data_IF_076899304205
#
_entry.id   IF_076899304205
#
_cell.length_a   1.000
_cell.length_b   1.000
_cell.length_c   1.000
_cell.angle_alpha   90.00
_cell.angle_beta   90.00
_cell.angle_gamma   90.00
#
_symmetry.space_group_name_H-M   'P 1'
#
loop_
_entity.id
_entity.type
_entity.pdbx_description
1 polymer ?
#
# COMPACT_ATOMS: atom_id res chain seq x y z
N UNK A 1 6.61 -12.07 -4.63
CA UNK A 1 5.83 -12.89 -4.28
C UNK A 1 5.73 -14.17 -4.66
N UNK A 2 5.57 -15.22 -4.10
CA UNK A 2 5.04 -16.41 -4.43
C UNK A 2 3.80 -17.14 -3.73
N UNK A 3 2.98 -17.73 -4.35
CA UNK A 3 1.97 -18.64 -4.64
C UNK A 3 1.97 -20.09 -4.65
N UNK A 4 1.68 -20.95 -3.61
CA UNK A 4 1.99 -22.54 -3.93
C UNK A 4 0.44 -22.75 -3.80
N UNK A 5 -0.11 -23.41 -5.39
CA UNK A 5 -1.43 -23.66 -4.99
C UNK A 5 -1.09 -25.86 -5.56
N UNK A 6 -0.87 -26.18 -4.20
CA UNK A 6 -0.75 -27.74 -4.08
C UNK A 6 -1.42 -28.19 -2.58
N UNK A 7 -1.57 -29.42 -2.85
CA UNK A 7 -2.01 -30.26 -1.51
C UNK A 7 -1.08 -30.53 -0.55
N UNK A 8 -0.86 -29.83 0.87
CA UNK A 8 0.17 -29.94 1.49
C UNK A 8 0.53 -29.03 1.66
N UNK A 9 0.67 -28.01 0.94
CA UNK A 9 1.55 -26.23 0.35
C UNK A 9 1.77 -25.73 1.56
N UNK A 10 1.36 -25.32 2.77
CA UNK A 10 1.70 -25.51 3.99
C UNK A 10 3.05 -26.24 4.71
N UNK A 11 3.36 -27.35 3.73
CA UNK A 11 4.18 -28.30 4.86
C UNK A 11 5.32 -28.21 3.74
N UNK A 12 5.45 -27.53 2.67
CA UNK A 12 6.61 -27.42 2.09
C UNK A 12 7.76 -26.78 2.81
N UNK A 13 8.99 -27.46 3.06
CA UNK A 13 9.89 -27.05 3.53
C UNK A 13 10.51 -25.17 3.67
N UNK A 14 9.95 -24.88 4.56
CA UNK A 14 10.57 -23.53 5.29
C UNK A 14 11.91 -22.82 4.15
N UNK A 15 11.66 -22.25 2.76
CA UNK A 15 12.02 -21.71 1.80
C UNK A 15 13.27 -20.62 2.56
N UNK A 16 13.97 -21.79 3.13
CA UNK A 16 15.76 -21.22 4.16
C UNK A 16 16.53 -20.76 2.76
N UNK A 17 16.57 -21.47 1.73
CA UNK A 17 17.64 -21.27 0.58
C UNK A 17 17.38 -20.82 -0.46
N UNK A 18 16.15 -20.28 -0.67
CA UNK A 18 16.01 -19.10 -2.23
C UNK A 18 16.38 -18.02 -2.11
N UNK A 19 17.96 -17.79 -1.57
CA UNK A 19 18.86 -16.47 -1.83
C UNK A 19 19.81 -17.29 -3.21
N UNK A 20 19.77 -18.13 -3.56
CA UNK A 20 20.48 -18.72 -4.66
C UNK A 20 19.89 -19.15 -6.47
N UNK A 21 19.94 -18.51 -7.10
CA UNK A 21 19.84 -18.46 -8.46
C UNK A 21 18.47 -18.45 -8.82
N UNK A 22 17.79 -16.88 -8.51
CA UNK A 22 16.53 -16.31 -10.02
C UNK A 22 17.55 -15.60 -10.47
N UNK A 23 17.52 -15.47 -12.21
CA UNK A 23 18.45 -14.73 -12.61
C UNK A 23 16.83 -13.99 -13.40
N UNK A 24 16.61 -12.85 -12.19
CA UNK A 24 15.30 -11.79 -13.04
C UNK A 24 15.53 -11.41 -14.46
N UNK A 25 14.05 -11.78 -14.87
CA UNK A 25 14.22 -11.79 -16.27
C UNK A 25 14.36 -9.98 -16.25
N UNK A 26 14.40 -9.32 -17.61
CA UNK A 26 14.80 -8.06 -17.92
C UNK A 26 13.36 -7.18 -17.39
N UNK A 27 13.34 -6.57 -16.64
CA UNK A 27 11.99 -5.77 -15.92
C UNK A 27 12.09 -4.36 -16.61
N UNK A 28 10.75 -4.15 -17.31
CA UNK A 28 10.95 -2.33 -17.80
C UNK A 28 11.69 -1.43 -16.59
N UNK A 29 12.65 -0.37 -17.02
CA UNK A 29 12.97 0.51 -16.20
C UNK A 29 12.15 1.38 -14.89
N UNK A 30 10.70 1.76 -15.79
CA UNK A 30 9.89 1.94 -14.26
C UNK A 30 9.36 1.15 -13.85
N UNK A 31 8.91 0.14 -13.80
CA UNK A 31 8.23 -1.30 -13.10
C UNK A 31 9.68 -1.60 -12.31
N UNK A 32 11.04 -1.21 -12.66
CA UNK A 32 11.70 -1.52 -11.38
C UNK A 32 12.21 -0.29 -10.47
N UNK A 33 11.58 0.79 -10.65
CA UNK A 33 12.07 1.59 -9.34
C UNK A 33 10.59 1.74 -8.40
N UNK A 34 9.32 1.37 -8.69
CA UNK A 34 7.55 1.17 -8.35
C UNK A 34 7.93 -0.24 -7.54
N UNK A 35 9.05 -1.27 -8.13
CA UNK A 35 9.20 -2.29 -7.33
C UNK A 35 10.48 -2.69 -6.54
N UNK A 36 10.95 -1.30 -6.62
CA UNK A 36 12.66 -0.93 -5.74
C UNK A 36 11.75 -0.31 -4.42
N UNK A 37 10.72 0.16 -4.47
CA UNK A 37 10.28 1.04 -3.63
C UNK A 37 9.15 -0.20 -2.47
N UNK A 38 8.88 -1.40 -3.15
CA UNK A 38 8.39 -2.38 -2.25
C UNK A 38 9.63 -3.34 -1.88
N UNK A 39 10.31 -3.26 -0.12
CA UNK A 39 11.00 -4.59 0.38
C UNK A 39 9.53 -5.84 0.69
N UNK A 40 9.62 -6.77 0.52
CA UNK A 40 9.23 -7.90 1.19
C UNK A 40 8.96 -8.80 -0.10
N UNK A 41 9.12 -9.91 0.69
CA UNK A 41 8.83 -11.69 0.16
C UNK A 41 7.92 -12.08 1.22
N UNK A 42 6.45 -12.27 0.47
CA UNK A 42 5.38 -12.75 0.67
C UNK A 42 5.09 -14.57 -0.05
N UNK A 43 5.01 -15.43 0.83
CA UNK A 43 4.97 -16.58 0.32
C UNK A 43 3.93 -17.09 0.96
N UNK A 44 2.65 -17.59 0.24
CA UNK A 44 1.40 -17.95 0.48
C UNK A 44 1.02 -18.94 -0.01
N UNK A 45 0.55 -20.13 0.77
CA UNK A 45 0.30 -21.29 0.33
C UNK A 45 -1.25 -22.16 0.44
N UNK A 46 -1.66 -22.47 -0.89
CA UNK A 46 -3.16 -22.62 -0.83
C UNK A 46 -3.88 -23.38 0.43
N UNK A 47 -3.24 -24.41 0.94
CA UNK A 47 -3.55 -25.26 1.90
C UNK A 47 -2.55 -25.30 3.41
N UNK A 48 -2.98 -25.93 4.73
CA UNK A 48 -2.35 -25.64 5.16
C UNK A 48 -1.38 -26.96 5.11
N UNK A 49 -0.76 -27.47 5.83
CA UNK A 49 0.31 -29.34 5.60
C UNK A 49 -0.23 -30.34 6.07
N UNK A 50 -1.42 -30.36 6.79
CA UNK A 50 -2.30 -31.32 6.88
C UNK A 50 -3.84 -31.47 6.17
N UNK A 51 -3.88 -30.49 5.33
CA UNK A 51 -5.11 -30.28 4.14
C UNK A 51 -5.12 -30.49 2.66
N UNK A 52 -5.96 -30.92 1.84
CA UNK A 52 -5.97 -30.56 0.62
C UNK A 52 -5.86 -29.54 0.09
N UNK A 53 -5.48 -28.89 -1.58
CA UNK A 53 -6.01 -28.16 -2.08
C UNK A 53 -7.23 -28.83 -3.29
N UNK A 54 -8.30 -27.88 -3.90
CA UNK A 54 -9.52 -28.52 -4.48
C UNK A 54 -9.66 -27.81 -5.33
N UNK A 55 -9.80 -29.08 -6.48
CA UNK A 55 -9.79 -28.66 -8.00
C UNK A 55 -11.14 -27.61 -7.99
N UNK A 56 -11.04 -26.85 -9.22
CA UNK A 56 -12.90 -26.30 -9.40
C UNK A 56 -12.75 -26.33 -11.16
N UNK A 57 -13.32 -25.55 -11.77
CA UNK A 57 -13.58 -25.48 -13.11
C UNK A 57 -13.32 -24.08 -13.65
N UNK A 58 -12.26 -23.63 -14.39
CA UNK A 58 -11.65 -24.69 -15.17
C UNK A 58 -10.00 -24.40 -14.34
N UNK A 59 -10.34 -23.95 -13.04
CA UNK A 59 -8.70 -23.46 -12.31
C UNK A 59 -9.29 -23.87 -10.78
N UNK A 60 -8.43 -24.10 -10.03
CA UNK A 60 -8.10 -24.03 -8.60
C UNK A 60 -8.94 -23.98 -7.62
N UNK A 61 -10.00 -24.15 -7.09
CA UNK A 61 -10.40 -22.89 -6.09
C UNK A 61 -9.74 -21.96 -5.35
N UNK A 62 -8.75 -22.38 -5.03
CA UNK A 62 -7.39 -21.02 -4.54
C UNK A 62 -6.95 -20.12 -5.75
N UNK A 63 -7.19 -20.87 -7.14
CA UNK A 63 -6.36 -19.85 -7.86
C UNK A 63 -7.27 -19.09 -8.29
N UNK A 64 -8.61 -19.96 -8.76
CA UNK A 64 -9.66 -19.21 -9.05
C UNK A 64 -10.19 -17.73 -8.17
N UNK A 65 -10.45 -17.69 -6.72
CA UNK A 65 -10.50 -16.78 -5.81
C UNK A 65 -9.23 -15.73 -6.24
N UNK A 66 -8.11 -16.15 -6.44
CA UNK A 66 -6.76 -15.48 -5.94
C UNK A 66 -7.10 -14.60 -7.22
N UNK A 67 -7.28 -15.25 -8.76
CA UNK A 67 -7.74 -14.37 -9.66
C UNK A 67 -9.25 -13.29 -9.88
N UNK A 68 -9.47 -13.94 -9.16
CA UNK A 68 -11.04 -12.86 -8.58
C UNK A 68 -10.40 -12.08 -7.87
N UNK A 69 -9.31 -11.69 -6.79
CA UNK A 69 -8.89 -10.82 -5.89
C UNK A 69 -8.00 -9.69 -6.86
N UNK A 70 -6.92 -10.49 -7.97
CA UNK A 70 -6.29 -9.88 -8.82
C UNK A 70 -7.54 -9.16 -9.76
N UNK A 71 -8.40 -9.44 -10.20
CA UNK A 71 -9.72 -8.88 -10.84
C UNK A 71 -10.21 -7.92 -10.13
N UNK A 72 -9.89 -7.11 -8.71
CA UNK A 72 -10.44 -6.60 -8.39
C UNK A 72 -11.49 -6.84 -7.28
N UNK A 73 -11.80 -8.15 -7.11
CA UNK A 73 -13.03 -8.53 -6.08
C UNK A 73 -12.95 -8.45 -4.67
N UNK A 74 -11.27 -8.58 -4.50
CA UNK A 74 -10.69 -7.98 -3.18
C UNK A 74 -10.61 -6.87 -2.79
N UNK A 75 -10.58 -5.51 -4.25
CA UNK A 75 -10.36 -4.33 -4.01
C UNK A 75 -11.01 -3.70 -2.75
N UNK A 76 -9.88 -2.88 -2.02
CA UNK A 76 -10.76 -1.98 -0.98
C UNK A 76 -10.59 -0.39 -1.22
N UNK A 77 -9.84 -0.57 -2.37
CA UNK A 77 -9.42 0.94 -2.90
C UNK A 77 -9.52 0.91 -4.17
N UNK A 78 -10.54 1.54 -5.21
CA UNK A 78 -10.45 1.33 -6.75
C UNK A 78 -10.00 2.39 -7.46
N UNK A 79 -8.77 2.07 -7.09
CA UNK A 79 -7.92 2.62 -7.80
C UNK A 79 -6.85 2.37 -9.02
N UNK A 80 -7.62 1.13 -9.46
CA UNK A 80 -6.90 0.20 -10.50
C UNK A 80 -5.98 -0.92 -10.08
N UNK A 81 -5.67 -1.12 -8.76
CA UNK A 81 -4.10 -2.37 -8.19
C UNK A 81 -4.89 -2.88 -7.21
N UNK A 82 -5.07 -4.59 -7.56
CA UNK A 82 -4.66 -5.45 -6.66
C UNK A 82 -3.19 -5.62 -5.98
N UNK A 83 -3.91 -4.81 -4.66
CA UNK A 83 -2.45 -5.25 -3.58
C UNK A 83 -2.57 -6.40 -2.71
N UNK A 84 -1.32 -6.56 -2.22
CA UNK A 84 -1.12 -8.00 -1.07
C UNK A 84 -2.04 -7.82 -0.15
N UNK A 85 -2.53 -7.18 0.75
CA UNK A 85 -3.18 -7.31 2.25
C UNK A 85 -4.72 -7.97 1.54
N UNK A 86 -5.20 -7.01 0.74
CA UNK A 86 -6.37 -6.95 0.23
C UNK A 86 -6.36 -8.15 -0.32
N UNK A 87 -5.69 -8.43 -1.42
CA UNK A 87 -5.43 -10.59 -1.75
C UNK A 87 -5.53 -11.32 -0.87
N UNK A 88 -4.91 -10.87 -0.10
CA UNK A 88 -4.66 -12.35 0.85
C UNK A 88 -6.10 -12.36 2.01
N UNK A 89 -6.51 -11.19 2.53
CA UNK A 89 -7.78 -11.11 3.21
C UNK A 89 -9.21 -11.98 2.00
N UNK A 90 -8.77 -11.42 1.10
CA UNK A 90 -10.56 -12.13 0.00
C UNK A 90 -9.79 -13.76 -0.22
N UNK A 91 -8.49 -14.30 -0.09
CA UNK A 91 -8.13 -15.61 0.18
C UNK A 91 -8.88 -16.43 0.97
N UNK A 92 -8.11 -15.77 2.31
CA UNK A 92 -8.62 -16.40 3.63
C UNK A 92 -10.13 -16.28 4.11
N UNK A 93 -10.95 -15.33 3.13
CA UNK A 93 -12.22 -15.24 3.74
C UNK A 93 -13.15 -16.31 2.42
N UNK A 94 -12.55 -16.56 1.27
CA UNK A 94 -13.59 -17.21 0.26
C UNK A 94 -12.95 -18.79 -0.09
N UNK A 95 -11.97 -18.99 -0.06
CA UNK A 95 -11.30 -20.40 -0.41
C UNK A 95 -11.93 -21.37 0.97
N UNK A 96 -11.67 -21.33 2.39
CA UNK A 96 -12.78 -21.63 3.13
C UNK A 96 -14.69 -21.65 2.92
N UNK A 97 -15.18 -20.50 2.38
CA UNK A 97 -16.52 -20.69 2.01
C UNK A 97 -16.43 -21.77 0.96
N UNK A 98 -15.70 -21.59 -0.12
CA UNK A 98 -16.06 -22.82 -1.88
C UNK A 98 -15.63 -23.62 -1.72
N UNK A 99 -14.50 -24.31 -0.20
CA UNK A 99 -14.61 -25.26 0.10
C UNK A 99 -15.37 -26.48 1.11
N UNK A 100 -16.36 -25.59 1.89
CA UNK A 100 -17.10 -25.71 2.57
C UNK A 100 -16.19 -26.15 4.28
N UNK A 101 -15.31 -24.93 4.46
CA UNK A 101 -14.41 -25.40 5.28
C UNK A 101 -13.29 -25.89 5.65
N UNK A 102 -13.08 -26.68 4.54
CA UNK A 102 -11.69 -27.66 4.21
C UNK A 102 -10.75 -27.46 3.95
N UNK A 103 -10.62 -26.18 3.30
CA UNK A 103 -9.30 -25.89 2.84
C UNK A 103 -9.23 -24.72 3.39
N UNK A 104 -7.69 -23.90 4.16
CA UNK A 104 -7.19 -22.82 4.54
C UNK A 104 -5.91 -22.41 3.90
N UNK A 105 -6.09 -21.21 3.14
CA UNK A 105 -4.97 -20.77 3.04
C UNK A 105 -3.86 -20.35 3.70
N UNK A 106 -2.54 -20.10 3.84
CA UNK A 106 -1.53 -20.07 5.09
C UNK A 106 -0.22 -19.09 4.20
N UNK A 107 0.26 -18.51 5.16
CA UNK A 107 0.96 -17.80 4.63
C UNK A 107 2.39 -18.03 5.37
N UNK A 108 3.21 -19.04 4.77
CA UNK A 108 4.70 -19.55 5.08
C UNK A 108 5.79 -18.51 5.25
N UNK A 109 5.74 -17.47 4.95
CA UNK A 109 6.98 -16.42 5.30
C UNK A 109 6.70 -15.45 4.64
N UNK A 110 7.08 -14.08 5.70
CA UNK A 110 7.28 -12.84 5.31
C UNK A 110 8.08 -12.40 5.72
N UNK A 111 8.76 -11.72 4.76
CA UNK A 111 10.19 -11.09 5.25
C UNK A 111 9.86 -9.28 4.55
N UNK A 112 10.17 -8.59 5.66
CA UNK A 112 10.45 -7.31 5.47
C UNK A 112 8.87 -6.68 5.16
N UNK A 113 7.94 -6.86 5.04
CA UNK A 113 6.60 -6.33 4.68
C UNK A 113 6.34 -5.28 5.81
N UNK A 114 6.57 -4.05 4.78
CA UNK A 114 6.76 -2.56 5.25
C UNK A 114 5.20 -2.16 4.98
N UNK A 115 4.61 -2.26 3.79
CA UNK A 115 3.66 -1.99 3.09
C UNK A 115 2.61 -3.11 2.36
N UNK A 116 1.31 -2.44 1.93
CA UNK A 116 0.26 -3.31 1.22
C UNK A 116 0.56 -2.59 -0.09
N UNK A 117 1.69 -3.12 -0.57
CA UNK A 117 2.15 -3.03 -2.19
C UNK A 117 1.40 -3.67 -3.31
N UNK A 118 1.00 -2.78 -4.52
CA UNK A 118 0.63 -3.36 -5.33
C UNK A 118 1.05 -4.54 -5.74
N UNK A 119 0.49 -5.99 -6.31
CA UNK A 119 0.87 -6.91 -6.87
C UNK A 119 0.67 -6.85 -8.52
N UNK A 120 -0.41 -6.25 -9.04
CA UNK A 120 -0.85 -6.28 -10.34
C UNK A 120 -2.05 -4.72 -10.85
N UNK A 121 -2.13 -4.72 -12.05
CA UNK A 121 -3.28 -3.87 -12.11
C UNK A 121 -4.56 -4.69 -12.17
N UNK A 122 -6.06 -4.43 -12.31
CA UNK A 122 -7.08 -4.97 -12.22
C UNK A 122 -7.16 -5.53 -13.99
N UNK A 123 -7.41 -7.01 -14.08
CA UNK A 123 -7.68 -7.79 -15.53
C UNK A 123 -6.46 -7.24 -16.35
N UNK A 124 -5.28 -7.52 -15.33
CA UNK A 124 -4.22 -7.54 -16.37
C UNK A 124 -3.82 -6.02 -17.32
N UNK A 125 -4.36 -5.08 -16.82
CA UNK A 125 -3.51 -3.60 -17.09
C UNK A 125 -4.91 -2.64 -17.08
N UNK A 126 -5.89 -3.19 -16.79
CA UNK A 126 -7.05 -2.45 -16.27
C UNK A 126 -7.71 -1.66 -15.37
N UNK A 127 -7.44 -0.28 -14.99
CA UNK A 127 -7.70 0.31 -13.91
C UNK A 127 -9.04 -0.04 -13.20
N UNK A 128 -10.25 -0.76 -14.19
CA UNK A 128 -11.33 -0.81 -14.17
C UNK A 128 -11.61 -1.99 -13.59
N UNK A 129 -12.18 -2.80 -12.34
CA UNK A 129 -12.42 -4.02 -12.27
C UNK A 129 -13.57 -4.77 -13.53
N UNK A 130 -13.21 -5.94 -13.75
CA UNK A 130 -14.54 -7.19 -13.84
C UNK A 130 -15.36 -7.02 -14.02
N UNK A 131 -16.45 -6.35 -15.14
CA UNK A 131 -18.06 -6.82 -14.69
C UNK A 131 -18.53 -5.46 -14.95
N UNK A 132 -17.57 -4.13 -15.02
CA UNK A 132 -18.31 -2.70 -15.03
C UNK A 132 -18.84 -2.87 -16.75
N UNK A 133 -19.92 -2.83 -16.95
CA UNK A 133 -20.40 -2.18 -18.26
C UNK A 133 -19.56 -0.69 -18.34
N UNK A 134 -19.00 -0.49 -19.62
CA UNK A 134 -18.38 0.58 -19.98
C UNK A 134 -19.67 1.83 -20.19
N UNK A 135 -20.39 2.54 -19.03
CA UNK A 135 -20.86 3.53 -19.09
C UNK A 135 -20.29 4.60 -20.01
N UNK A 136 -20.77 4.71 -21.52
CA UNK A 136 -20.11 5.74 -22.28
C UNK A 136 -20.81 6.95 -21.78
N UNK A 137 -20.29 7.49 -21.37
CA UNK A 137 -20.04 9.27 -20.90
C UNK A 137 -19.16 9.69 -21.34
N UNK A 138 -19.74 10.90 -22.17
CA UNK A 138 -18.73 11.33 -23.35
C UNK A 138 -17.34 12.05 -22.58
N UNK A 139 -16.33 12.18 -23.42
CA UNK A 139 -15.18 12.21 -23.14
C UNK A 139 -15.10 13.63 -22.59
N UNK A 140 -14.95 13.76 -21.39
CA UNK A 140 -14.02 14.71 -20.25
C UNK A 140 -13.16 14.49 -19.31
N UNK A 141 -11.83 14.69 -19.87
CA UNK A 141 -10.78 14.34 -19.31
C UNK A 141 -10.51 14.81 -17.67
N UNK A 142 -11.20 14.25 -16.57
CA UNK A 142 -11.07 14.65 -15.68
C UNK A 142 -10.63 13.10 -14.36
N UNK A 143 -9.63 13.55 -13.82
CA UNK A 143 -9.03 12.44 -13.10
C UNK A 143 -9.82 12.36 -11.78
N UNK A 144 -10.88 12.15 -11.51
CA UNK A 144 -11.84 12.41 -10.51
C UNK A 144 -11.17 11.42 -9.26
N UNK A 145 -10.59 11.54 -8.45
CA UNK A 145 -9.82 11.20 -7.04
C UNK A 145 -11.36 9.92 -6.37
N UNK A 146 -10.91 9.52 -6.20
CA UNK A 146 -12.00 8.04 -5.70
C UNK A 146 -12.59 8.60 -4.40
N UNK A 147 -14.05 8.58 -4.29
CA UNK A 147 -14.29 9.14 -2.85
C UNK A 147 -13.46 8.90 -1.49
N UNK A 148 -13.16 7.42 -1.51
CA UNK A 148 -12.06 6.53 -0.73
C UNK A 148 -10.62 7.45 -0.70
N UNK A 149 -9.98 7.99 -1.88
CA UNK A 149 -8.80 8.44 -1.79
C UNK A 149 -8.83 10.03 -1.33
N UNK A 150 -10.00 10.62 -1.82
CA UNK A 150 -10.60 12.13 -1.81
C UNK A 150 -10.21 12.43 -0.25
N UNK A 151 -11.43 11.18 0.58
CA UNK A 151 -11.04 11.55 2.35
C UNK A 151 -10.40 11.08 2.97
N UNK A 152 -9.10 9.93 2.35
CA UNK A 152 -7.80 9.77 2.72
C UNK A 152 -7.05 11.14 2.90
N UNK A 153 -6.81 11.49 1.88
CA UNK A 153 -5.92 12.77 1.49
C UNK A 153 -6.11 14.14 2.54
N UNK A 154 -7.93 14.01 2.54
CA UNK A 154 -8.36 15.25 2.94
C UNK A 154 -7.96 15.01 4.99
N UNK A 155 -8.03 13.78 5.25
CA UNK A 155 -7.51 13.06 6.68
C UNK A 155 -6.00 13.81 6.72
N UNK A 156 -5.20 13.56 6.29
CA UNK A 156 -3.60 13.00 6.06
C UNK A 156 -3.78 15.18 5.91
N UNK A 157 -4.14 15.66 5.09
CA UNK A 157 -3.71 17.28 5.20
C UNK A 157 -4.38 17.74 6.25
N UNK A 158 -5.50 16.97 6.67
CA UNK A 158 -5.86 18.05 7.79
C UNK A 158 -5.03 18.01 9.34
N UNK A 159 -4.39 16.75 9.02
CA UNK A 159 -3.23 16.32 10.16
C UNK A 159 -1.83 16.97 9.99
N UNK A 160 -1.82 17.44 8.71
CA UNK A 160 -0.54 18.37 8.38
C UNK A 160 -0.91 19.33 8.63
N UNK A 161 -1.99 19.44 8.28
CA UNK A 161 -2.71 21.45 8.97
C UNK A 161 -2.25 21.75 10.06
N UNK A 162 -2.74 20.72 11.38
CA UNK A 162 -2.63 20.52 12.45
C UNK A 162 -1.37 20.67 13.00
N UNK A 163 -0.43 20.00 12.39
CA UNK A 163 1.10 19.90 12.82
C UNK A 163 1.80 21.15 12.32
N UNK A 164 1.05 21.57 11.52
CA UNK A 164 2.03 23.21 11.09
C UNK A 164 1.49 24.19 12.07
N UNK A 165 0.04 23.87 12.24
CA UNK A 165 -0.28 24.91 13.20
C UNK A 165 0.58 24.70 14.40
N UNK A 166 0.76 23.55 15.34
CA UNK A 166 1.22 23.72 16.24
C UNK A 166 2.65 24.19 15.97
N UNK A 167 3.59 23.78 15.06
CA UNK A 167 4.81 24.31 14.84
C UNK A 167 4.86 25.68 14.57
N UNK A 168 3.66 26.05 14.11
CA UNK A 168 3.75 28.19 13.79
C UNK A 168 3.84 28.91 14.70
N UNK A 169 2.78 28.23 15.49
CA UNK A 169 2.24 28.85 17.12
C UNK A 169 3.83 28.60 18.28
N UNK A 170 4.30 27.36 17.88
CA UNK A 170 5.64 27.21 18.96
C UNK A 170 6.87 28.46 18.11
N UNK A 171 7.08 28.25 16.99
CA UNK A 171 7.97 29.21 16.03
C UNK A 171 7.93 30.25 16.57
N UNK A 172 6.77 31.19 17.11
CA UNK A 172 6.06 32.19 17.38
C UNK A 172 6.49 32.69 18.66
N UNK A 173 6.35 31.76 19.62
CA UNK A 173 6.95 31.84 21.36
C UNK A 173 8.11 32.01 21.11
N UNK A 174 8.62 31.05 20.49
CA UNK A 174 10.38 31.35 20.50
C UNK A 174 10.91 32.36 19.61
N UNK A 175 10.21 33.03 18.88
CA UNK A 175 11.23 34.55 18.17
C UNK A 175 10.20 35.61 19.43
N UNK A 176 8.97 35.41 20.14
CA UNK A 176 9.14 36.35 21.43
C UNK A 176 10.02 35.98 22.21
N UNK A 177 10.21 34.84 23.07
CA UNK A 177 11.54 34.51 23.97
C UNK A 177 12.83 34.92 23.37
N UNK A 178 13.02 34.89 22.19
CA UNK A 178 14.23 35.18 21.38
C UNK A 178 14.41 37.03 21.81
N UNK A 179 13.40 37.30 21.46
CA UNK A 179 13.31 38.85 21.54
C UNK A 179 13.56 39.79 22.79
N UNK A 180 13.34 39.04 24.08
CA UNK A 180 13.43 39.51 25.35
C UNK A 180 14.95 39.25 25.65
N UNK A 181 15.50 37.90 25.27
CA UNK A 181 16.68 36.87 26.27
C UNK A 181 17.59 37.56 25.74
N UNK A 182 18.18 38.02 26.72
CA UNK A 182 19.76 38.79 26.82
C UNK A 182 21.26 37.94 27.02
N UNK A 183 21.10 36.92 27.14
CA UNK A 183 22.24 35.61 27.40
C UNK A 183 22.44 34.83 25.92
N UNK A 184 23.96 35.30 26.06
CA UNK A 184 24.20 34.88 24.43
C UNK A 184 24.09 33.29 24.14
N UNK A 185 24.66 32.86 25.57
CA UNK A 185 24.58 31.10 25.14
C UNK A 185 23.26 30.71 24.94
N UNK A 186 21.88 31.04 25.37
CA UNK A 186 20.83 30.80 25.46
C UNK A 186 20.19 31.43 24.22
N UNK A 187 20.88 32.68 23.62
CA UNK A 187 20.21 33.11 22.49
C UNK A 187 20.44 32.75 21.30
N UNK A 188 21.67 32.10 20.99
CA UNK A 188 21.95 31.23 19.72
C UNK A 188 21.28 29.84 19.90
N UNK A 189 21.02 29.18 21.08
CA UNK A 189 20.34 28.09 21.30
C UNK A 189 18.87 28.08 20.97
N UNK A 190 18.25 29.33 20.75
CA UNK A 190 17.20 29.08 20.81
C UNK A 190 16.90 29.63 19.29
N UNK A 191 18.16 30.44 18.39
CA UNK A 191 18.00 30.68 17.24
C UNK A 191 18.07 29.34 16.48
N UNK A 192 19.10 28.40 16.83
CA UNK A 192 18.72 27.30 16.15
C UNK A 192 17.55 26.36 16.42
N UNK A 193 16.89 26.05 17.03
CA UNK A 193 15.73 25.53 17.24
C UNK A 193 14.61 26.07 16.76
N UNK A 194 14.64 27.56 16.46
CA UNK A 194 13.76 28.17 15.54
C UNK A 194 14.11 27.83 14.23
N UNK A 195 15.03 28.23 13.95
CA UNK A 195 15.90 27.51 12.40
C UNK A 195 15.37 26.44 12.31
N UNK A 196 15.63 25.06 12.67
CA UNK A 196 15.15 23.59 12.66
C UNK A 196 13.49 23.91 12.48
N UNK A 197 12.84 24.65 13.42
CA UNK A 197 11.27 24.25 13.18
C UNK A 197 10.51 25.11 11.77
N UNK A 198 11.69 26.57 12.12
CA UNK A 198 10.78 27.07 10.39
C UNK A 198 11.62 26.35 9.40
N UNK A 199 12.29 25.45 9.41
CA UNK A 199 12.68 24.31 8.15
C UNK A 199 11.46 22.92 8.01
N UNK A 200 10.57 22.91 9.18
CA UNK A 200 9.74 21.96 9.12
C UNK A 200 8.34 22.24 8.93
N UNK A 201 8.23 23.90 9.48
CA UNK A 201 7.03 24.38 8.67
C UNK A 201 7.21 24.52 7.35
N UNK A 202 8.27 24.95 6.80
CA UNK A 202 8.29 24.93 5.51
C UNK A 202 8.15 23.67 4.57
N UNK A 203 8.49 22.35 5.26
CA UNK A 203 8.51 21.06 4.50
C UNK A 203 7.18 20.54 4.59
N UNK A 204 6.49 21.14 5.73
CA UNK A 204 4.83 20.90 5.74
C UNK A 204 4.10 21.65 5.41
N UNK A 205 4.57 23.23 4.81
CA UNK A 205 3.63 23.60 3.69
C UNK A 205 3.67 22.99 2.33
N UNK A 206 4.85 23.02 1.71
CA UNK A 206 5.19 21.94 0.86
C UNK A 206 4.31 20.79 0.22
N UNK A 207 4.21 19.74 1.72
CA UNK A 207 3.62 18.48 1.42
C UNK A 207 1.93 18.74 1.94
N UNK A 208 1.56 19.97 2.55
CA UNK A 208 0.25 20.61 2.63
C UNK A 208 -0.18 20.81 1.04
N UNK A 209 0.54 21.83 0.93
CA UNK A 209 0.24 22.25 -0.65
C UNK A 209 0.37 21.26 -2.14
N UNK A 210 0.96 19.98 -1.91
CA UNK A 210 0.64 18.91 -2.74
C UNK A 210 -0.32 18.29 -2.95
N UNK A 211 -0.94 17.85 -1.41
CA UNK A 211 -1.38 17.44 -1.32
C UNK A 211 -2.69 18.13 -1.92
N UNK A 212 -3.07 19.69 -1.51
CA UNK A 212 -4.30 20.15 -2.34
C UNK A 212 -4.25 20.29 -3.61
N UNK A 213 -3.21 20.29 -4.46
CA UNK A 213 -3.06 20.65 -6.04
C UNK A 213 -3.86 18.61 -5.85
N UNK A 214 -3.01 18.15 -5.78
CA UNK A 214 -3.92 16.98 -5.86
C UNK A 214 -5.26 16.47 -5.50
N UNK A 215 -6.01 17.15 -5.04
CA UNK A 215 -7.07 17.48 -4.06
C UNK A 215 -7.82 18.52 -5.84
N UNK A 216 -7.65 19.30 -5.84
CA UNK A 216 -8.38 20.16 -6.85
C UNK A 216 -7.95 19.62 -8.66
N UNK A 217 -6.82 18.80 -8.98
CA UNK A 217 -7.12 17.82 -10.39
C UNK A 217 -7.68 17.10 -10.36
#
# INVERSE_FOLDING_TARGET
>A
MVFLDCCHAGGLPQLKDIEKSFVKSPVPPDLMNILKSGSGRVVVASSREDELSYTGNPYSIFTACLLEGMQGKASVNQDGYARILDTLIYLFDQVPKRTNNSQHPFVNKVLELGDNFPICYYAGGSKFTTGELPFIESIGTTTNLTSGKRRRMEQKRDSLESDYNLRSEKAKRMRADLAIESATAVKFQLEKQLLEEEAKIAELEDEISAIEQFILE
#
